data_IF_028556093445
#
_entry.id   IF_028556093445
#
_cell.length_a   1.000
_cell.length_b   1.000
_cell.length_c   1.000
_cell.angle_alpha   90.00
_cell.angle_beta   90.00
_cell.angle_gamma   90.00
#
_symmetry.space_group_name_H-M   'P 1'
#
loop_
_entity.id
_entity.type
_entity.pdbx_description
1 polymer ?
#
# COMPACT_ATOMS: atom_id res chain seq x y z
N UNK A 1 10.50 4.64 -27.39
CA UNK A 1 11.01 4.27 -25.81
C UNK A 1 10.16 5.13 -25.22
N UNK A 2 10.07 6.41 -24.78
CA UNK A 2 9.27 6.57 -24.04
C UNK A 2 8.31 6.07 -23.01
N UNK A 3 7.18 4.92 -23.80
CA UNK A 3 6.30 4.15 -23.58
C UNK A 3 6.54 3.33 -22.31
N UNK A 4 8.06 2.33 -22.95
CA UNK A 4 8.26 1.29 -22.29
C UNK A 4 8.71 2.32 -21.04
N UNK A 5 9.33 3.03 -20.89
CA UNK A 5 9.93 4.17 -19.72
C UNK A 5 9.12 4.03 -18.74
N UNK A 6 8.16 4.59 -19.31
CA UNK A 6 6.98 4.94 -18.22
C UNK A 6 6.10 3.69 -17.62
N UNK A 7 6.40 2.32 -18.04
CA UNK A 7 5.87 1.40 -17.84
C UNK A 7 6.75 1.14 -16.67
N UNK A 8 7.90 1.22 -16.67
CA UNK A 8 9.12 0.60 -16.04
C UNK A 8 8.77 1.39 -14.79
N UNK A 9 8.89 3.02 -14.86
CA UNK A 9 8.65 3.90 -13.31
C UNK A 9 7.40 3.40 -13.15
N UNK A 10 6.02 3.22 -14.04
CA UNK A 10 5.01 2.60 -12.84
C UNK A 10 5.05 1.43 -12.15
N UNK A 11 5.78 0.69 -12.34
CA UNK A 11 6.06 -0.75 -11.78
C UNK A 11 7.01 -0.36 -10.65
N UNK A 12 8.09 0.35 -10.69
CA UNK A 12 9.16 0.61 -9.60
C UNK A 12 8.14 1.49 -8.56
N UNK A 13 7.60 2.42 -8.42
CA UNK A 13 6.49 3.12 -7.88
C UNK A 13 5.66 2.12 -7.15
N UNK A 14 4.95 1.54 -8.17
CA UNK A 14 3.92 0.56 -7.65
C UNK A 14 4.68 -0.44 -6.73
N UNK A 15 5.74 -0.99 -6.38
CA UNK A 15 6.59 -1.92 -5.79
C UNK A 15 7.11 -1.24 -4.56
N UNK A 16 7.46 0.42 -4.52
CA UNK A 16 7.96 0.70 -3.41
C UNK A 16 6.64 1.33 -2.69
N UNK A 17 5.82 1.50 -3.12
CA UNK A 17 4.03 1.69 -2.55
C UNK A 17 3.52 0.64 -1.88
N UNK A 18 4.20 -0.66 -2.57
CA UNK A 18 3.81 -2.03 -1.62
C UNK A 18 4.96 -2.31 -0.91
N UNK A 19 5.87 -2.08 -1.03
CA UNK A 19 6.82 -2.68 0.24
C UNK A 19 6.20 -1.43 1.24
N UNK A 20 6.36 -0.58 1.52
CA UNK A 20 6.01 0.76 2.26
C UNK A 20 4.36 0.31 3.28
N UNK A 21 3.53 -0.40 2.48
CA UNK A 21 2.44 -0.50 3.36
C UNK A 21 2.80 -1.93 3.79
N UNK A 22 3.56 -3.05 3.15
CA UNK A 22 3.75 -3.98 4.07
C UNK A 22 4.86 -3.72 5.50
N UNK A 23 5.48 -2.86 5.00
CA UNK A 23 5.85 -2.55 6.50
C UNK A 23 5.46 -1.65 7.29
N UNK A 24 4.34 -0.97 6.96
CA UNK A 24 3.50 -0.71 7.93
C UNK A 24 2.53 -1.96 8.07
N UNK A 25 2.13 -2.39 7.33
CA UNK A 25 1.24 -4.00 7.81
C UNK A 25 2.19 -4.46 9.38
N UNK A 26 3.07 -4.98 8.90
CA UNK A 26 4.09 -5.93 9.85
C UNK A 26 4.65 -4.93 10.80
N UNK A 27 4.83 -3.52 10.62
CA UNK A 27 4.98 -2.74 12.02
C UNK A 27 3.97 -3.02 13.02
N UNK A 28 2.20 -2.62 12.35
CA UNK A 28 1.09 -2.88 12.91
C UNK A 28 0.68 -4.27 13.46
N UNK A 29 1.17 -5.14 13.16
CA UNK A 29 1.04 -6.30 13.63
C UNK A 29 2.09 -7.08 14.80
N UNK A 30 3.28 -6.19 14.40
CA UNK A 30 4.19 -6.25 15.88
C UNK A 30 3.91 -5.40 17.03
N UNK A 31 3.47 -4.40 17.04
CA UNK A 31 2.72 -3.43 18.04
C UNK A 31 1.83 -3.82 18.41
N UNK A 32 0.39 -3.35 17.93
CA UNK A 32 -1.02 -3.92 17.93
C UNK A 32 -1.53 -5.41 17.79
N UNK A 33 -0.37 -6.54 18.18
CA UNK A 33 -1.38 -8.07 17.80
C UNK A 33 -1.42 -7.52 19.29
N UNK A 34 -2.81 -7.74 19.84
CA UNK A 34 -2.76 -8.01 21.05
C UNK A 34 -3.84 -9.43 21.52
N UNK A 35 -3.10 -9.37 23.02
CA UNK A 35 -3.97 -10.62 23.72
C UNK A 35 -5.22 -10.58 23.82
N UNK A 36 -6.08 -9.63 23.34
CA UNK A 36 -7.42 -9.74 23.44
C UNK A 36 -7.68 -9.58 22.28
N UNK A 37 -9.88 -10.39 22.18
CA UNK A 37 -9.83 -10.29 21.26
C UNK A 37 -10.45 -8.62 20.35
N UNK A 38 -10.64 -7.60 21.08
CA UNK A 38 -10.86 -6.07 20.82
C UNK A 38 -10.14 -5.22 20.36
N UNK A 39 -8.23 -6.08 20.64
CA UNK A 39 -7.51 -5.07 19.98
C UNK A 39 -7.42 -5.86 18.62
N UNK A 40 -8.14 -7.51 18.19
CA UNK A 40 -7.72 -7.91 17.28
C UNK A 40 -8.53 -7.78 16.19
N UNK A 41 -9.79 -6.98 16.70
CA UNK A 41 -10.34 -6.54 15.95
C UNK A 41 -10.26 -5.19 15.32
N UNK A 42 -9.72 -4.27 16.07
CA UNK A 42 -9.00 -2.93 15.63
C UNK A 42 -8.14 -3.21 15.01
N UNK A 43 -6.77 -3.91 14.52
CA UNK A 43 -5.88 -4.30 14.26
C UNK A 43 -6.72 -4.96 12.47
N UNK A 44 -7.64 -5.51 13.11
CA UNK A 44 -8.17 -6.04 11.57
C UNK A 44 -8.82 -4.81 10.38
N UNK A 45 -10.06 -3.87 11.77
CA UNK A 45 -10.34 -2.88 11.10
C UNK A 45 -9.10 -1.94 10.39
N UNK A 46 -7.44 -1.54 10.75
CA UNK A 46 -6.59 -0.70 10.57
C UNK A 46 -6.10 -1.51 9.24
N UNK A 47 -6.43 -2.48 9.35
CA UNK A 47 -5.91 -3.27 8.01
C UNK A 47 -6.93 -3.50 6.70
N UNK A 48 -7.91 -3.61 6.80
CA UNK A 48 -9.30 -2.99 5.82
C UNK A 48 -9.11 -2.04 5.45
N UNK A 49 -8.92 -0.88 6.39
CA UNK A 49 -8.43 0.50 5.63
C UNK A 49 -7.29 0.72 5.27
N UNK A 50 -5.88 0.38 5.23
CA UNK A 50 -4.99 0.40 4.64
C UNK A 50 -4.79 -0.31 3.22
N UNK A 51 -5.89 -1.15 3.13
CA UNK A 51 -5.51 -2.10 1.66
C UNK A 51 -6.46 -1.20 0.53
N UNK A 52 -7.52 -0.57 0.56
CA UNK A 52 -8.27 0.39 -0.10
C UNK A 52 -7.45 1.61 -0.32
N UNK A 53 -7.14 2.05 0.68
CA UNK A 53 -5.98 3.23 0.35
C UNK A 53 -4.63 2.97 -0.23
N UNK A 54 -4.01 1.80 -0.35
CA UNK A 54 -3.06 1.23 -1.10
C UNK A 54 -3.08 1.41 -2.32
N UNK A 55 -4.39 0.94 -2.95
CA UNK A 55 -4.88 0.78 -4.19
C UNK A 55 -5.19 2.10 -4.68
N UNK A 56 -6.11 2.96 -3.87
CA UNK A 56 -6.19 4.23 -4.58
C UNK A 56 -4.96 5.24 -4.56
N UNK A 57 -3.88 4.76 -4.03
CA UNK A 57 -2.71 5.76 -4.26
C UNK A 57 -1.74 5.38 -5.26
N UNK A 58 -1.91 3.95 -5.40
CA UNK A 58 -1.41 3.10 -6.50
C UNK A 58 -2.06 3.57 -7.97
N UNK A 59 -3.17 3.71 -7.75
CA UNK A 59 -4.09 4.22 -9.04
C UNK A 59 -4.12 5.53 -9.48
N UNK A 60 -3.76 6.15 -8.53
CA UNK A 60 -3.63 7.97 -8.27
C UNK A 60 -2.28 8.29 -9.13
N UNK A 61 -1.03 7.83 -8.99
CA UNK A 61 0.02 7.56 -9.47
C UNK A 61 0.62 6.82 -10.94
N UNK A 62 -0.49 6.03 -11.25
CA UNK A 62 -0.68 5.24 -12.60
C UNK A 62 -1.48 6.58 -13.24
N UNK A 63 -1.88 7.26 -13.07
CA UNK A 63 -2.81 8.35 -13.73
C UNK A 63 -2.10 9.36 -13.95
N UNK A 64 -1.80 9.97 -12.88
CA UNK A 64 -0.51 11.09 -13.43
C UNK A 64 0.57 10.68 -14.10
N UNK A 65 0.74 9.40 -14.19
CA UNK A 65 2.25 9.24 -15.10
C UNK A 65 1.55 9.12 -16.72
N UNK A 66 0.38 8.17 -16.56
CA UNK A 66 0.45 8.56 -18.18
C UNK A 66 -0.66 9.80 -18.51
N UNK A 67 -0.67 10.75 -17.64
CA UNK A 67 -0.62 12.38 -18.14
C UNK A 67 0.49 12.89 -18.55
N UNK A 68 1.64 12.93 -18.30
CA UNK A 68 2.84 13.20 -18.46
C UNK A 68 3.25 12.47 -20.09
#
# INVERSE_FOLDING_TARGET
>A
MKFITNKIIILVISVVIFIGFFQLFGFFSNLYMPSSSLGSMISMTILFILIPLSYLSAYGVVKIIKAM
#
